data_IF_511474751744
#
_entry.id   IF_511474751744
#
_cell.length_a   1.000
_cell.length_b   1.000
_cell.length_c   1.000
_cell.angle_alpha   90.00
_cell.angle_beta   90.00
_cell.angle_gamma   90.00
#
_symmetry.space_group_name_H-M   'P 1'
#
loop_
_entity.id
_entity.type
_entity.pdbx_description
1 polymer ?
#
# COMPACT_ATOMS: atom_id res chain seq x y z
N UNK A 1 6.78 1.78 13.34
CA UNK A 1 6.36 2.24 11.81
C UNK A 1 5.55 1.40 11.62
N UNK A 2 3.91 1.88 11.22
CA UNK A 2 2.86 1.64 10.79
C UNK A 2 2.95 1.03 9.22
N UNK A 3 2.12 0.00 8.80
CA UNK A 3 2.04 -0.29 7.61
C UNK A 3 2.12 0.80 6.32
N UNK A 4 1.28 1.97 6.64
CA UNK A 4 0.65 3.09 5.89
C UNK A 4 2.29 3.52 6.05
N UNK A 5 2.95 3.83 7.21
CA UNK A 5 4.52 4.53 6.97
C UNK A 5 5.43 3.13 5.93
N UNK A 6 5.24 2.74 5.88
CA UNK A 6 5.90 1.81 5.43
C UNK A 6 5.66 1.79 3.74
N UNK A 7 4.63 1.86 3.50
CA UNK A 7 3.90 2.01 2.31
C UNK A 7 4.41 3.03 1.79
N UNK A 8 4.32 4.69 2.27
CA UNK A 8 5.05 5.87 2.09
C UNK A 8 6.50 5.78 1.75
N UNK A 9 7.20 5.19 2.53
CA UNK A 9 8.52 4.90 2.13
C UNK A 9 8.61 4.47 1.03
N UNK A 10 8.10 3.52 0.69
CA UNK A 10 8.21 2.41 -0.63
C UNK A 10 8.00 3.39 -2.06
N UNK A 11 6.64 4.33 -1.74
CA UNK A 11 5.94 5.13 -2.95
C UNK A 11 7.51 6.46 -3.04
N UNK A 12 7.93 7.29 -1.73
CA UNK A 12 9.27 7.85 -1.55
C UNK A 12 10.20 7.56 -2.33
N UNK A 13 10.52 6.41 -1.57
CA UNK A 13 12.41 6.27 -1.91
C UNK A 13 12.47 5.18 -2.96
N UNK A 14 11.24 4.50 -3.43
CA UNK A 14 11.63 3.97 -5.17
C UNK A 14 10.91 4.12 -5.73
N UNK A 15 10.35 5.29 -5.72
CA UNK A 15 9.16 5.81 -6.94
C UNK A 15 7.98 4.93 -7.44
N UNK A 16 7.90 4.36 -6.68
CA UNK A 16 6.88 3.15 -6.74
C UNK A 16 5.40 4.08 -6.83
N UNK A 17 4.56 3.62 -7.84
CA UNK A 17 3.65 4.50 -8.33
C UNK A 17 2.32 4.13 -7.24
N UNK A 18 1.46 4.84 -6.74
CA UNK A 18 0.43 4.40 -6.14
C UNK A 18 -0.53 3.16 -6.70
N UNK A 19 -0.41 3.35 -7.98
CA UNK A 19 -1.67 3.26 -8.97
C UNK A 19 -0.89 1.37 -8.82
N UNK A 20 0.49 1.57 -9.22
CA UNK A 20 1.07 -0.01 -9.05
C UNK A 20 0.59 -0.44 -7.87
N UNK A 21 0.82 -0.59 -6.69
CA UNK A 21 0.36 -0.83 -5.44
C UNK A 21 -0.78 -1.39 -5.17
N UNK A 22 -2.37 -0.32 -5.54
CA UNK A 22 -3.66 -0.30 -5.72
C UNK A 22 -3.85 -1.97 -6.67
N UNK A 23 -3.03 -1.75 -8.23
CA UNK A 23 -3.22 -2.88 -8.79
C UNK A 23 -2.89 -4.33 -8.67
N UNK A 24 -1.57 -4.43 -8.04
CA UNK A 24 -1.05 -5.35 -7.01
C UNK A 24 -1.90 -5.98 -5.90
N UNK A 25 -2.70 -5.22 -5.09
CA UNK A 25 -3.39 -5.78 -3.98
C UNK A 25 -5.02 -6.26 -4.19
N UNK A 26 -5.01 -5.68 -5.88
CA UNK A 26 -6.26 -6.16 -6.91
C UNK A 26 -7.58 -4.79 -6.27
N UNK A 27 -7.00 -3.72 -5.86
CA UNK A 27 -8.32 -3.00 -5.81
C UNK A 27 -8.11 -1.59 -6.04
N UNK A 28 -9.33 -0.82 -6.11
CA UNK A 28 -9.01 0.72 -6.81
C UNK A 28 -8.23 1.83 -6.09
N UNK A 29 -8.01 2.55 -7.21
CA UNK A 29 -6.81 3.61 -6.40
C UNK A 29 -7.48 4.41 -5.64
N UNK A 30 -8.84 4.72 -5.81
CA UNK A 30 -9.62 5.19 -4.50
C UNK A 30 -9.85 4.77 -3.53
N UNK A 31 -9.63 3.11 -3.19
CA UNK A 31 -9.26 2.69 -2.14
C UNK A 31 -8.18 2.53 -1.04
N UNK A 32 -7.07 2.58 -2.02
CA UNK A 32 -5.90 2.96 -1.44
C UNK A 32 -5.55 4.40 -1.32
N UNK A 33 -6.08 4.78 -1.93
CA UNK A 33 -5.92 6.78 -1.81
C UNK A 33 -6.82 6.77 -0.12
N UNK A 34 -7.98 6.35 0.28
CA UNK A 34 -8.56 6.28 1.15
C UNK A 34 -7.63 5.97 2.31
N UNK A 35 -7.03 4.50 1.86
CA UNK A 35 -5.79 3.79 3.05
C UNK A 35 -5.30 4.95 3.57
N UNK A 36 -4.24 5.34 2.20
CA UNK A 36 -2.98 6.24 2.39
C UNK A 36 -3.49 7.66 3.00
N UNK A 37 -4.75 8.14 3.07
CA UNK A 37 -5.23 9.27 3.66
C UNK A 37 -5.66 9.09 5.44
N UNK A 38 -5.46 7.82 5.65
CA UNK A 38 -6.11 7.32 6.68
C UNK A 38 -7.57 7.19 7.28
N UNK A 39 -8.37 7.30 6.14
CA UNK A 39 -9.70 7.71 5.49
C UNK A 39 -10.80 6.22 6.15
N UNK A 40 -10.18 5.02 5.45
CA UNK A 40 -10.35 3.94 5.42
C UNK A 40 -9.17 2.80 5.66
N UNK A 41 -9.21 1.89 6.56
CA UNK A 41 -8.60 0.76 6.63
C UNK A 41 -9.01 -0.37 5.37
N UNK A 42 -7.37 -0.37 4.80
CA UNK A 42 -7.51 -2.25 3.97
C UNK A 42 -8.31 -3.00 5.00
N UNK A 43 -8.42 -4.16 4.22
CA UNK A 43 -9.11 -5.69 4.68
C UNK A 43 -7.93 -6.57 5.27
N UNK A 44 -7.90 -7.48 5.84
CA UNK A 44 -7.01 -8.67 6.22
C UNK A 44 -6.11 -9.13 4.92
N UNK A 45 -6.99 -9.83 3.95
CA UNK A 45 -5.90 -9.73 2.91
C UNK A 45 -5.44 -9.02 1.96
N UNK A 46 -5.81 -7.84 2.36
CA UNK A 46 -4.91 -6.39 1.14
C UNK A 46 -3.52 -6.26 2.03
N UNK A 47 -4.16 -6.33 3.43
CA UNK A 47 -2.85 -6.13 4.54
C UNK A 47 -1.74 -7.33 4.18
N UNK A 48 -2.23 -8.29 4.64
CA UNK A 48 -1.59 -9.32 4.33
C UNK A 48 -0.81 -9.58 2.70
N UNK A 49 -1.15 -9.26 1.24
CA UNK A 49 -0.57 -8.72 0.37
C UNK A 49 0.17 -7.68 0.08
N UNK A 50 0.34 -6.61 1.06
CA UNK A 50 0.78 -5.21 1.22
C UNK A 50 1.98 -5.33 1.71
N UNK A 51 1.68 -6.21 2.94
CA UNK A 51 2.78 -6.47 3.42
C UNK A 51 4.02 -7.73 2.88
N UNK A 52 3.33 -8.95 2.15
CA UNK A 52 4.14 -9.38 0.93
C UNK A 52 5.07 -8.60 0.14
N UNK A 53 4.04 -7.61 -0.24
CA UNK A 53 4.59 -6.76 -1.33
C UNK A 53 5.86 -5.47 -1.15
N UNK A 54 5.66 -5.04 0.79
CA UNK A 54 6.90 -4.03 1.12
C UNK A 54 7.76 -4.88 1.33
N UNK A 55 8.04 -6.34 1.57
CA UNK A 55 9.00 -7.57 2.10
C UNK A 55 9.83 -7.46 0.58
N UNK A 56 9.00 -7.54 0.27
CA UNK A 56 9.78 -8.03 -1.60
C UNK A 56 10.75 -6.78 -1.84
N UNK A 57 10.72 -6.00 -1.34
CA UNK A 57 11.53 -5.02 -1.96
C UNK A 57 12.19 -4.52 -0.84
N UNK A 58 12.44 -5.35 0.08
CA UNK A 58 13.43 -4.94 1.42
C UNK A 58 15.01 -5.30 1.15
#
# INVERSE_FOLDING_TARGET
MTLRERTLQLISERGIKKSFIASKLSISNSLFSLFINDKQPLQKPEIMKLEKLIESYK
#
